data_IF_744353708880
#
_entry.id   IF_744353708880
#
_cell.length_a   1.000
_cell.length_b   1.000
_cell.length_c   1.000
_cell.angle_alpha   90.00
_cell.angle_beta   90.00
_cell.angle_gamma   90.00
#
_symmetry.space_group_name_H-M   'P 1'
#
loop_
_entity.id
_entity.type
_entity.pdbx_description
1 polymer ?
#
# COMPACT_ATOMS: atom_id res chain seq x y z
N UNK A 1 0.06 -62.07 38.95
CA UNK A 1 -1.02 -61.16 38.92
C UNK A 1 -0.91 -59.73 38.62
N UNK A 2 -0.79 -59.26 36.26
CA UNK A 2 -0.21 -58.43 36.49
C UNK A 2 -1.31 -57.71 35.59
N UNK A 3 -2.26 -56.45 36.32
CA UNK A 3 -2.96 -55.80 35.61
C UNK A 3 -2.49 -54.83 34.40
N UNK A 4 -3.03 -55.09 33.02
CA UNK A 4 -2.39 -54.12 32.09
C UNK A 4 -3.20 -53.00 32.01
N UNK A 5 -2.89 -51.61 32.07
CA UNK A 5 -3.69 -50.45 31.76
C UNK A 5 -3.30 -50.44 30.58
N UNK A 6 -4.66 -50.20 29.62
CA UNK A 6 -4.68 -50.09 28.01
C UNK A 6 -4.50 -48.45 28.30
N UNK A 7 -3.75 -48.03 27.64
CA UNK A 7 -3.60 -47.03 26.88
C UNK A 7 -4.79 -46.74 26.09
N UNK A 8 -5.81 -45.92 25.86
CA UNK A 8 -6.59 -45.38 24.62
C UNK A 8 -6.26 -43.45 24.81
N UNK A 9 -6.55 -43.08 23.36
CA UNK A 9 -6.30 -41.62 23.25
C UNK A 9 -5.18 -41.63 22.60
N UNK A 10 -4.92 -40.64 21.43
CA UNK A 10 -5.66 -40.17 21.00
C UNK A 10 -4.76 -40.09 19.15
N UNK A 11 -5.44 -40.43 18.15
CA UNK A 11 -5.45 -40.48 17.07
C UNK A 11 -6.47 -40.14 16.58
N UNK A 12 -5.91 -38.99 15.67
CA UNK A 12 -7.01 -38.24 15.10
C UNK A 12 -6.82 -36.84 14.91
N UNK A 13 -6.66 -36.66 13.86
CA UNK A 13 -5.64 -35.46 12.81
C UNK A 13 -4.86 -35.68 12.20
N UNK A 14 -4.82 -36.76 11.40
CA UNK A 14 -3.61 -36.91 10.46
C UNK A 14 -3.73 -37.82 9.23
N UNK A 15 -5.29 -37.31 8.80
CA UNK A 15 -6.00 -38.04 7.49
C UNK A 15 -5.82 -36.64 7.03
N UNK A 16 -4.85 -36.14 6.54
CA UNK A 16 -4.32 -36.18 5.10
C UNK A 16 -5.29 -36.80 4.30
N UNK A 17 -6.24 -35.88 3.47
CA UNK A 17 -6.91 -35.51 1.96
C UNK A 17 -5.77 -34.63 1.08
N UNK A 18 -4.93 -35.83 0.45
CA UNK A 18 -4.54 -35.57 -0.57
C UNK A 18 -5.39 -36.25 -1.87
N UNK A 19 -5.23 -35.80 -2.97
CA UNK A 19 -6.00 -36.09 -4.15
C UNK A 19 -7.31 -34.65 -3.59
N UNK A 20 -7.19 -33.60 -3.95
CA UNK A 20 -7.93 -32.60 -4.85
C UNK A 20 -8.28 -31.19 -5.42
N UNK A 21 -6.61 -30.47 -5.02
CA UNK A 21 -6.89 -29.07 -5.60
C UNK A 21 -5.79 -29.09 -6.93
N UNK A 22 -5.60 -29.72 -7.57
CA UNK A 22 -4.85 -29.48 -8.44
C UNK A 22 -5.61 -28.94 -10.20
N UNK A 23 -7.09 -28.75 -10.35
CA UNK A 23 -7.51 -28.03 -11.09
C UNK A 23 -8.87 -27.37 -11.17
N UNK A 24 -8.93 -26.84 -9.78
CA UNK A 24 -9.50 -25.35 -9.85
C UNK A 24 -9.04 -24.17 -10.15
N UNK A 25 -9.34 -23.22 -11.20
CA UNK A 25 -8.84 -22.09 -11.60
C UNK A 25 -9.09 -21.61 -9.85
N UNK A 26 -8.03 -21.45 -9.37
CA UNK A 26 -8.86 -20.28 -8.09
C UNK A 26 -8.59 -18.93 -9.01
N UNK A 27 -10.16 -18.53 -8.85
CA UNK A 27 -10.19 -16.84 -9.44
C UNK A 27 -9.23 -16.22 -8.83
N UNK A 28 -8.25 -16.11 -8.64
CA UNK A 28 -7.50 -14.91 -8.03
C UNK A 28 -7.05 -13.71 -9.86
N UNK A 29 -7.98 -13.71 -9.90
CA UNK A 29 -7.82 -12.35 -11.25
C UNK A 29 -7.77 -11.02 -9.91
N UNK A 30 -6.22 -10.58 -10.79
CA UNK A 30 -5.91 -9.49 -9.93
C UNK A 30 -6.83 -8.54 -10.27
N UNK A 31 -7.61 -7.99 -9.16
CA UNK A 31 -7.95 -6.71 -9.38
C UNK A 31 -9.79 -7.08 -9.81
N UNK A 32 -10.46 -8.32 -8.76
CA UNK A 32 -11.68 -8.49 -8.72
C UNK A 32 -12.48 -7.61 -8.53
N UNK A 33 -12.41 -6.75 -8.07
CA UNK A 33 -13.02 -5.30 -7.62
C UNK A 33 -13.19 -4.13 -8.10
N UNK A 34 -12.51 -3.60 -9.44
CA UNK A 34 -12.58 -2.76 -10.48
C UNK A 34 -14.22 -2.38 -10.40
N UNK A 35 -14.78 -1.58 -9.97
CA UNK A 35 -16.28 -0.50 -10.77
C UNK A 35 -16.16 -0.94 -11.76
N UNK A 36 -17.29 -1.22 -12.61
CA UNK A 36 -17.63 -1.26 -14.12
C UNK A 36 -17.72 0.14 -14.75
N UNK A 37 -17.83 1.30 -13.94
CA UNK A 37 -18.19 2.44 -14.16
C UNK A 37 -17.25 3.16 -14.31
N UNK A 38 -15.85 2.56 -14.23
CA UNK A 38 -14.56 3.64 -14.11
C UNK A 38 -13.95 3.44 -15.68
N UNK A 39 -13.02 4.24 -15.90
CA UNK A 39 -12.58 4.19 -17.60
C UNK A 39 -11.21 3.56 -17.22
N UNK A 40 -11.35 2.69 -18.51
CA UNK A 40 -9.66 2.24 -19.00
C UNK A 40 -8.46 2.94 -19.80
N UNK A 41 -7.28 3.38 -19.27
CA UNK A 41 -6.67 3.57 -20.67
C UNK A 41 -5.38 3.16 -20.24
N UNK A 42 -4.74 2.64 -21.11
CA UNK A 42 -3.18 1.62 -21.36
C UNK A 42 -2.49 2.73 -20.97
N UNK A 43 -1.53 2.83 -20.16
CA UNK A 43 0.01 3.47 -19.75
C UNK A 43 0.88 3.09 -20.23
N UNK A 44 1.81 3.63 -20.76
CA UNK A 44 2.79 3.81 -20.50
C UNK A 44 3.84 3.75 -19.20
N UNK A 45 4.86 3.48 -18.77
CA UNK A 45 5.26 3.93 -17.65
C UNK A 45 5.67 4.91 -17.57
N UNK A 46 5.93 5.86 -18.58
CA UNK A 46 6.13 7.78 -18.82
C UNK A 46 5.03 8.15 -18.02
N UNK A 47 3.63 7.56 -18.35
CA UNK A 47 2.46 8.21 -17.99
C UNK A 47 2.55 7.70 -16.59
N UNK A 48 2.71 7.06 -15.87
CA UNK A 48 2.96 6.79 -14.17
C UNK A 48 4.05 7.16 -13.64
N UNK A 49 4.83 7.98 -14.44
CA UNK A 49 6.42 8.15 -14.00
C UNK A 49 6.38 9.23 -12.72
N UNK A 50 6.97 9.34 -11.45
CA UNK A 50 7.08 10.29 -10.86
C UNK A 50 6.73 11.77 -10.39
N UNK A 51 6.05 12.36 -10.16
CA UNK A 51 5.14 13.41 -9.84
C UNK A 51 5.85 14.11 -8.92
N UNK A 52 7.16 14.31 -8.44
CA UNK A 52 7.50 15.38 -7.45
C UNK A 52 6.40 16.30 -7.06
N UNK A 53 6.33 17.31 -8.40
CA UNK A 53 5.48 18.51 -7.96
C UNK A 53 3.82 18.73 -7.26
N UNK A 54 3.43 17.27 -7.44
CA UNK A 54 1.86 17.17 -6.95
C UNK A 54 2.19 16.18 -5.52
N UNK A 55 1.63 16.90 -4.67
CA UNK A 55 1.13 15.81 -3.18
C UNK A 55 -0.14 14.94 -3.36
N UNK A 56 0.59 14.05 -2.77
CA UNK A 56 0.23 12.19 -3.26
C UNK A 56 0.28 11.21 -1.99
N UNK A 57 -0.77 10.60 -1.60
CA UNK A 57 -0.76 9.61 -0.93
C UNK A 57 -1.16 8.08 -1.88
N UNK A 58 -0.34 7.37 -1.96
CA UNK A 58 -0.48 6.05 -2.70
C UNK A 58 -0.29 4.92 -1.92
N UNK A 59 -1.15 3.84 -1.56
CA UNK A 59 -1.20 2.78 -0.76
C UNK A 59 -1.38 1.51 -2.48
N UNK A 60 -0.01 1.07 -2.10
CA UNK A 60 0.26 -0.13 -3.04
C UNK A 60 0.11 -1.49 -2.54
N UNK A 61 -1.04 -2.45 -3.02
CA UNK A 61 -1.68 -3.88 -2.86
C UNK A 61 -0.96 -4.60 -3.83
N UNK A 62 -0.15 -5.54 -3.62
CA UNK A 62 0.72 -6.75 -4.43
C UNK A 62 -0.04 -7.95 -3.95
N UNK A 63 -0.12 -8.79 -5.44
CA UNK A 63 -0.67 -10.27 -5.05
C UNK A 63 -0.05 -11.30 -5.62
N UNK A 64 0.06 -11.99 -4.80
CA UNK A 64 0.89 -13.24 -5.36
C UNK A 64 0.10 -13.86 -6.17
N UNK A 65 1.28 -15.59 -6.77
CA UNK A 65 0.55 -16.35 -7.26
C UNK A 65 -0.28 -17.67 -6.55
N UNK A 66 -0.06 -17.24 -5.41
CA UNK A 66 -0.57 -18.05 -4.11
C UNK A 66 -1.22 -17.66 -3.03
N UNK A 67 -0.70 -16.73 -2.31
CA UNK A 67 -1.55 -15.47 -1.65
C UNK A 67 -1.75 -14.18 -2.17
N UNK A 68 -2.16 -12.82 -1.52
CA UNK A 68 -2.37 -12.01 -1.61
C UNK A 68 -1.10 -11.63 -0.58
N UNK A 69 0.15 -11.05 -1.44
CA UNK A 69 1.56 -11.39 -0.49
C UNK A 69 2.07 -9.87 0.50
N UNK A 70 1.56 -8.66 -0.09
CA UNK A 70 1.69 -7.24 0.40
C UNK A 70 1.17 -6.42 0.48
N UNK A 71 1.59 -5.68 1.32
CA UNK A 71 1.16 -3.71 0.77
C UNK A 71 1.85 -2.86 1.44
N UNK A 72 2.03 -1.61 0.84
CA UNK A 72 3.70 -0.86 1.16
C UNK A 72 2.64 0.68 0.77
N UNK A 73 3.06 1.66 1.51
CA UNK A 73 2.69 3.11 1.33
C UNK A 73 3.64 4.39 0.87
N UNK A 74 3.30 4.77 -0.16
CA UNK A 74 4.21 5.73 -0.70
C UNK A 74 3.12 7.33 -0.70
N UNK A 75 4.52 8.20 0.13
CA UNK A 75 4.21 9.29 0.20
C UNK A 75 5.02 11.11 -0.42
N UNK A 76 4.14 11.22 -1.18
CA UNK A 76 4.88 12.63 -2.12
C UNK A 76 4.35 13.40 -1.64
N UNK A 77 5.48 14.61 -0.88
CA UNK A 77 5.17 15.89 -0.10
C UNK A 77 6.21 16.67 -1.23
N UNK A 78 5.69 17.69 -1.99
CA UNK A 78 6.21 18.48 -2.40
C UNK A 78 7.25 19.53 -1.73
N UNK A 79 8.72 19.68 -2.46
CA UNK A 79 9.62 20.08 -1.74
C UNK A 79 10.22 19.44 -0.69
N UNK A 80 9.82 18.09 -0.46
CA UNK A 80 10.28 16.95 0.79
C UNK A 80 10.91 15.88 0.26
N UNK A 81 11.66 14.77 0.52
CA UNK A 81 12.21 12.70 0.00
C UNK A 81 10.87 12.73 -0.32
N UNK A 82 10.39 11.90 -1.05
CA UNK A 82 9.42 10.98 -1.37
C UNK A 82 9.36 9.86 0.24
N UNK A 83 8.58 10.02 0.76
CA UNK A 83 8.60 8.34 1.91
C UNK A 83 7.60 7.50 1.18
N UNK A 84 8.56 6.20 1.57
CA UNK A 84 8.00 4.61 1.07
C UNK A 84 7.96 3.85 2.31
N UNK A 85 7.06 3.77 2.71
CA UNK A 85 6.75 3.15 3.93
C UNK A 85 6.42 1.34 3.64
N UNK A 86 7.26 0.34 3.78
CA UNK A 86 7.20 -1.03 3.17
C UNK A 86 7.20 -1.91 4.57
N UNK A 87 5.85 -1.99 5.46
CA UNK A 87 5.38 -2.41 6.81
C UNK A 87 5.76 -4.33 6.44
N UNK A 88 7.03 -4.36 7.37
CA UNK A 88 7.29 -5.92 7.24
C UNK A 88 7.44 -6.61 6.14
N UNK A 89 7.81 -5.42 4.99
CA UNK A 89 8.01 -5.78 3.73
C UNK A 89 9.63 -6.14 3.42
N UNK A 90 9.75 -6.50 2.34
CA UNK A 90 11.62 -7.20 1.84
C UNK A 90 11.90 -6.10 1.10
N UNK A 91 11.71 -4.94 1.09
CA UNK A 91 12.04 -3.98 -0.43
C UNK A 91 13.51 -4.00 -0.20
N UNK A 92 14.61 -4.32 -0.96
CA UNK A 92 15.68 -4.10 -0.65
C UNK A 92 16.48 -3.94 0.49
N UNK A 93 15.96 -5.35 0.84
CA UNK A 93 16.51 -5.93 2.42
C UNK A 93 18.11 -6.25 2.14
N UNK A 94 18.41 -7.16 0.84
CA UNK A 94 19.38 -7.71 0.40
C UNK A 94 20.30 -6.69 -0.51
N UNK A 95 20.18 -5.77 -1.44
CA UNK A 95 21.13 -5.59 -1.52
C UNK A 95 22.43 -4.26 -1.72
N UNK A 96 21.43 -3.14 -0.85
CA UNK A 96 22.69 -2.50 -0.24
C UNK A 96 21.95 -1.71 1.16
N UNK A 97 22.74 -1.79 2.85
CA UNK A 97 21.72 -1.13 3.25
C UNK A 97 21.34 0.43 3.19
N UNK A 98 20.32 0.21 1.99
CA UNK A 98 19.76 2.25 2.37
C UNK A 98 19.55 2.19 3.29
N UNK A 99 19.22 3.59 4.04
CA UNK A 99 19.16 3.90 5.64
C UNK A 99 17.68 3.54 5.67
N UNK A 100 16.96 2.96 6.38
CA UNK A 100 15.63 2.13 6.68
C UNK A 100 16.08 2.39 7.72
N UNK A 101 15.00 3.47 8.45
CA UNK A 101 14.36 3.37 9.76
C UNK A 101 13.06 3.43 10.31
N UNK A 102 13.31 1.90 10.89
CA UNK A 102 11.86 1.32 10.74
C UNK A 102 11.78 0.51 9.80
N UNK A 103 10.15 0.49 8.96
CA UNK A 103 10.20 -0.21 7.86
C UNK A 103 10.10 0.94 6.82
N UNK A 104 10.45 1.99 7.10
CA UNK A 104 10.35 3.52 6.29
C UNK A 104 11.58 3.42 5.92
N UNK A 105 11.84 3.29 4.22
CA UNK A 105 13.07 3.65 3.00
C UNK A 105 13.43 5.52 3.30
N UNK A 106 14.15 5.59 3.82
CA UNK A 106 14.59 7.29 3.79
C UNK A 106 15.56 7.70 2.85
N UNK A 107 16.69 6.93 2.71
CA UNK A 107 17.61 6.95 1.41
C UNK A 107 16.89 6.63 0.34
N UNK A 108 17.19 7.32 -0.68
CA UNK A 108 16.67 7.13 -1.81
C UNK A 108 15.13 6.33 -2.38
N UNK A 109 13.83 6.57 -1.37
CA UNK A 109 12.76 5.93 -1.80
C UNK A 109 12.94 5.58 -3.17
N UNK A 110 11.97 4.15 -3.50
CA UNK A 110 12.12 3.54 -4.99
C UNK A 110 10.63 4.65 -5.82
N UNK A 111 11.19 4.82 -7.03
CA UNK A 111 9.92 5.57 -7.55
C UNK A 111 8.81 3.82 -7.66
N UNK A 112 7.83 4.23 -8.17
CA UNK A 112 6.81 3.30 -8.90
C UNK A 112 7.71 2.28 -9.51
N UNK A 113 8.41 2.96 -11.05
CA UNK A 113 8.55 1.91 -11.95
C UNK A 113 9.53 0.86 -11.52
N UNK A 114 10.75 1.42 -10.36
CA UNK A 114 11.61 0.18 -9.83
C UNK A 114 11.08 -0.08 -8.39
N UNK A 115 10.12 -0.05 -8.02
CA UNK A 115 8.87 -0.91 -6.92
C UNK A 115 8.24 -1.77 -7.50
N UNK A 116 7.96 -1.86 -9.10
CA UNK A 116 7.20 -2.26 -9.82
C UNK A 116 7.65 -3.33 -10.53
N UNK A 117 9.12 -3.17 -10.96
CA UNK A 117 9.85 -3.85 -11.11
C UNK A 117 10.69 -5.00 -10.58
N UNK A 118 10.93 -4.42 -9.27
CA UNK A 118 11.23 -5.34 -7.70
C UNK A 118 10.39 -6.77 -7.12
N UNK A 119 9.28 -6.36 -7.50
CA UNK A 119 7.73 -7.21 -7.05
C UNK A 119 7.68 -8.08 -8.48
N UNK A 120 7.87 -7.69 -9.90
CA UNK A 120 7.93 -8.67 -10.70
C UNK A 120 9.21 -9.78 -10.25
N UNK A 121 9.95 -9.41 -9.88
CA UNK A 121 11.30 -10.91 -9.35
C UNK A 121 11.03 -11.61 -8.28
N UNK A 122 9.13 -11.16 -7.31
CA UNK A 122 9.11 -11.55 -6.30
C UNK A 122 7.39 -12.50 -6.51
N UNK A 123 7.52 -13.12 -7.53
CA UNK A 123 6.78 -13.87 -8.24
C UNK A 123 5.06 -13.05 -7.95
N UNK A 124 5.15 -11.60 -7.73
CA UNK A 124 3.70 -11.31 -7.61
C UNK A 124 3.13 -11.32 -9.34
N UNK A 125 1.67 -11.99 -9.48
CA UNK A 125 1.01 -11.58 -10.52
C UNK A 125 0.25 -10.55 -10.99
N UNK A 126 0.49 -9.53 -10.13
CA UNK A 126 0.23 -7.95 -9.86
C UNK A 126 -0.15 -6.83 -9.17
N UNK A 127 -0.17 -5.84 -9.03
CA UNK A 127 -0.27 -4.77 -8.18
C UNK A 127 -1.24 -3.86 -8.62
N UNK A 128 -1.62 -3.37 -7.81
CA UNK A 128 -2.83 -1.96 -7.77
C UNK A 128 -2.11 -1.09 -7.06
N UNK A 129 -1.98 -0.02 -7.43
CA UNK A 129 -1.69 1.76 -6.78
C UNK A 129 -3.09 2.41 -6.88
N UNK A 130 -3.71 2.35 -5.66
CA UNK A 130 -4.50 3.07 -5.58
C UNK A 130 -4.00 4.94 -5.01
N UNK A 131 -4.30 5.54 -5.73
CA UNK A 131 -3.69 7.10 -5.52
C UNK A 131 -4.95 8.24 -5.12
N UNK A 132 -4.73 9.52 -4.12
CA UNK A 132 -5.31 10.27 -3.77
C UNK A 132 -4.11 11.63 -4.35
N UNK A 133 -4.92 12.40 -4.95
CA UNK A 133 -4.24 13.85 -4.66
C UNK A 133 -4.87 14.54 -3.18
N UNK A 134 -3.57 15.10 -2.68
CA UNK A 134 -3.96 15.20 -1.23
C UNK A 134 -3.49 16.74 -1.22
N UNK A 135 -3.93 17.37 -0.04
CA UNK A 135 -2.68 19.09 0.08
C UNK A 135 -1.43 18.68 0.47
N UNK A 136 -0.42 19.36 0.13
CA UNK A 136 0.85 19.66 1.32
C UNK A 136 1.08 19.32 2.70
N UNK A 137 -0.29 20.28 3.06
CA UNK A 137 -0.37 19.97 4.51
C UNK A 137 -0.71 19.03 5.04
N UNK A 138 -1.64 17.89 4.32
CA UNK A 138 -1.86 16.80 4.79
C UNK A 138 -0.86 15.24 4.64
N UNK A 139 -0.43 15.66 3.58
CA UNK A 139 1.16 15.56 2.69
C UNK A 139 2.43 15.29 4.06
N UNK A 140 2.69 16.37 4.46
CA UNK A 140 3.71 16.73 5.74
C UNK A 140 3.17 16.00 7.13
N UNK A 141 1.86 16.11 7.11
CA UNK A 141 1.12 15.25 8.46
C UNK A 141 1.42 13.90 8.64
N UNK A 142 0.99 13.73 7.47
CA UNK A 142 1.22 11.77 7.50
C UNK A 142 2.79 11.43 7.35
N UNK A 143 3.53 12.19 6.63
CA UNK A 143 4.79 12.59 7.06
C UNK A 143 5.46 12.21 7.96
N UNK A 144 4.89 13.42 8.70
CA UNK A 144 6.01 13.28 10.57
C UNK A 144 5.29 12.10 11.30
N UNK A 145 4.09 11.46 11.33
CA UNK A 145 3.58 10.82 12.04
C UNK A 145 4.47 9.29 11.52
N UNK A 146 4.22 9.01 10.20
CA UNK A 146 5.35 8.06 9.94
C UNK A 146 6.85 8.03 10.44
N UNK A 147 7.58 9.47 10.26
CA UNK A 147 8.91 9.15 10.45
C UNK A 147 9.11 9.36 11.86
N UNK A 148 8.18 9.82 12.81
CA UNK A 148 8.51 10.28 14.24
C UNK A 148 7.93 9.35 15.07
N UNK A 149 6.21 8.80 14.43
CA UNK A 149 5.43 8.42 15.27
C UNK A 149 4.57 9.05 16.09
N UNK A 150 3.81 8.42 16.77
CA UNK A 150 3.11 9.08 18.11
C UNK A 150 2.85 8.61 19.30
N UNK A 151 3.48 8.96 20.36
CA UNK A 151 2.53 8.60 22.18
C UNK A 151 1.14 8.39 22.25
N UNK A 152 1.35 7.60 23.41
CA UNK A 152 0.27 7.53 24.22
C UNK A 152 -0.96 8.93 24.29
N UNK A 153 -0.28 10.46 24.25
CA UNK A 153 -0.62 11.17 24.81
C UNK A 153 -1.98 11.58 22.79
N UNK A 154 -1.10 11.35 22.16
CA UNK A 154 -1.61 11.55 21.15
C UNK A 154 -3.02 11.10 21.05
N UNK A 155 -4.18 12.04 20.35
CA UNK A 155 -5.69 12.09 20.20
C UNK A 155 -5.92 10.11 19.16
N UNK A 156 -5.18 10.43 18.78
CA UNK A 156 -5.11 8.95 17.75
C UNK A 156 -4.78 7.90 18.69
N UNK A 157 -3.87 7.60 19.23
CA UNK A 157 -3.08 6.58 20.18
C UNK A 157 -1.74 6.92 19.71
N UNK A 158 -1.06 6.00 20.58
CA UNK A 158 0.31 5.44 20.11
C UNK A 158 0.88 5.08 18.46
N UNK A 159 1.60 5.09 17.84
CA UNK A 159 1.82 4.66 16.58
C UNK A 159 3.58 4.80 16.60
N UNK A 160 3.98 3.30 15.45
CA UNK A 160 5.27 3.35 14.86
C UNK A 160 5.28 2.84 13.61
N UNK A 161 6.31 2.94 12.78
CA UNK A 161 6.28 2.34 11.67
C UNK A 161 6.81 1.29 11.04
N UNK A 162 7.09 0.87 12.32
CA UNK A 162 8.10 -0.76 12.97
C UNK A 162 6.84 -2.05 12.42
N UNK A 163 6.68 -2.60 11.62
CA UNK A 163 5.94 -3.70 11.38
C UNK A 163 6.37 -4.73 11.22
N UNK A 164 5.95 -6.44 12.28
CA UNK A 164 6.13 -7.70 12.18
C UNK A 164 5.63 -7.69 10.45
N UNK A 165 6.61 -8.87 9.70
CA UNK A 165 6.17 -9.59 8.51
C UNK A 165 4.42 -9.91 8.88
N UNK A 166 4.01 -9.86 7.74
CA UNK A 166 2.58 -10.34 7.36
C UNK A 166 1.75 -9.75 7.71
N UNK A 167 1.84 -8.57 8.74
CA UNK A 167 1.28 -7.64 9.61
C UNK A 167 1.30 -6.63 8.39
N UNK A 168 1.31 -6.23 7.13
CA UNK A 168 1.84 -5.13 6.18
C UNK A 168 0.39 -4.38 5.92
N UNK A 169 -0.91 -5.32 5.33
CA UNK A 169 -1.91 -4.55 5.42
C UNK A 169 -2.58 -4.15 6.79
N UNK A 170 -2.65 -4.83 7.65
CA UNK A 170 -3.27 -4.44 8.76
C UNK A 170 -2.64 -3.15 9.49
N UNK A 171 -1.52 -2.70 9.21
CA UNK A 171 -0.34 -1.40 9.95
C UNK A 171 -0.88 -0.56 8.56
N UNK A 172 -1.20 -0.70 7.36
CA UNK A 172 -1.77 0.39 6.56
C UNK A 172 -3.10 1.03 6.73
N UNK A 173 -3.97 -0.32 7.32
CA UNK A 173 -5.44 0.01 6.98
C UNK A 173 -5.31 0.60 8.54
N UNK A 174 -4.87 0.33 9.72
CA UNK A 174 -4.84 1.03 10.91
C UNK A 174 -4.17 2.22 11.02
N UNK A 175 -3.22 2.78 9.92
CA UNK A 175 -2.51 3.75 9.84
C UNK A 175 -3.32 4.67 9.28
N UNK A 176 -3.91 4.51 8.02
CA UNK A 176 -5.01 4.98 6.56
C UNK A 176 -6.13 5.89 8.12
N UNK A 177 -6.57 4.54 9.02
CA UNK A 177 -7.88 4.76 10.22
C UNK A 177 -8.07 5.99 11.12
N UNK A 178 -6.83 6.16 11.25
CA UNK A 178 -6.66 6.75 12.69
C UNK A 178 -5.94 7.88 11.66
N UNK A 179 -5.13 8.41 11.10
CA UNK A 179 -4.58 10.05 10.52
C UNK A 179 -4.87 10.11 9.45
N UNK A 180 -5.72 9.17 8.42
CA UNK A 180 -5.72 10.06 7.10
C UNK A 180 -8.09 10.29 7.15
N UNK A 181 -8.22 10.38 7.92
CA UNK A 181 -9.63 10.74 8.46
C UNK A 181 -10.54 11.63 7.39
N UNK A 182 -9.22 12.84 7.13
CA UNK A 182 -9.52 14.11 6.09
C UNK A 182 -9.35 14.06 4.90
N UNK A 183 -9.02 12.71 4.47
CA UNK A 183 -8.40 11.92 2.78
C UNK A 183 -9.74 11.01 3.18
N UNK A 184 -9.52 10.18 3.47
CA UNK A 184 -10.57 8.28 3.65
C UNK A 184 -10.88 8.65 4.91
N UNK A 185 -12.02 7.35 5.02
CA UNK A 185 -12.84 6.54 5.83
C UNK A 185 -12.85 4.96 6.01
N UNK A 186 -11.42 4.57 6.73
CA UNK A 186 -11.19 3.51 6.79
C UNK A 186 -11.63 2.99 8.18
N UNK A 187 -12.95 1.90 8.28
CA UNK A 187 -13.75 1.76 9.31
C UNK A 187 -12.61 0.88 10.20
N UNK A 188 -12.10 0.12 9.62
CA UNK A 188 -11.77 -1.23 10.09
C UNK A 188 -9.88 -1.45 9.61
N UNK A 189 -9.62 -2.61 10.15
CA UNK A 189 -8.49 -2.91 10.33
C UNK A 189 -8.15 -4.13 9.58
N UNK A 190 -7.56 -4.28 8.46
CA UNK A 190 -7.68 -5.03 7.24
C UNK A 190 -6.62 -6.02 7.49
N UNK A 191 -6.38 -7.23 8.09
CA UNK A 191 -5.61 -8.22 7.59
C UNK A 191 -4.88 -8.64 6.49
N UNK A 192 -5.83 -8.91 5.51
CA UNK A 192 -5.80 -9.43 4.37
C UNK A 192 -5.38 -8.29 3.38
N UNK A 193 -4.54 -8.23 2.11
CA UNK A 193 -4.38 -7.23 1.05
C UNK A 193 -5.64 -7.35 0.04
N UNK A 194 -5.89 -8.00 -0.17
CA UNK A 194 -7.30 -7.75 -0.66
C UNK A 194 -8.68 -7.30 -0.38
N UNK A 195 -8.83 -7.33 0.87
CA UNK A 195 -10.14 -6.99 1.79
C UNK A 195 -9.68 -4.82 2.11
N UNK A 196 -8.53 -4.89 2.34
CA UNK A 196 -7.76 -3.57 2.17
C UNK A 196 -8.02 -3.33 0.85
N UNK A 197 -7.63 -3.63 -0.66
CA UNK A 197 -8.02 -3.48 -1.80
C UNK A 197 -9.20 -3.57 -2.30
N UNK A 198 -10.54 -3.54 -1.26
CA UNK A 198 -12.04 -3.61 -1.59
C UNK A 198 -12.43 -2.49 -1.07
N UNK A 199 -11.71 -2.22 0.03
CA UNK A 199 -11.96 -0.73 0.68
C UNK A 199 -11.47 0.71 0.01
N UNK A 200 -10.49 0.20 -0.06
CA UNK A 200 -9.99 1.51 -0.77
C UNK A 200 -10.28 2.10 -2.19
N UNK A 201 -11.30 1.09 -2.81
CA UNK A 201 -12.09 1.20 -4.05
C UNK A 201 -13.30 2.14 -4.09
N UNK A 202 -13.87 1.90 -2.34
CA UNK A 202 -14.75 2.73 -1.83
C UNK A 202 -14.79 4.00 -1.29
N UNK A 203 -13.46 4.48 -1.33
CA UNK A 203 -12.53 5.77 -1.02
C UNK A 203 -12.37 6.56 -2.18
N UNK A 204 -12.71 6.55 -3.37
CA UNK A 204 -12.93 7.85 -3.85
C UNK A 204 -11.63 8.25 -4.44
N UNK A 205 -10.75 7.34 -5.18
CA UNK A 205 -9.10 7.32 -5.42
C UNK A 205 -9.24 8.37 -6.25
N UNK A 206 -7.81 9.17 -7.02
CA UNK A 206 -8.22 10.21 -8.30
C UNK A 206 -7.96 8.62 -9.24
N UNK A 207 -7.41 8.58 -8.92
CA UNK A 207 -7.52 7.06 -10.14
C UNK A 207 -6.39 5.88 -9.68
N UNK A 208 -6.77 4.44 -9.91
CA UNK A 208 -6.00 3.26 -9.85
C UNK A 208 -5.20 2.88 -10.90
N UNK A 209 -3.62 2.51 -10.51
CA UNK A 209 -2.43 1.74 -11.37
C UNK A 209 -2.73 1.01 -11.34
N UNK A 210 -3.16 -0.32 -12.41
CA UNK A 210 -2.84 -1.76 -12.33
C UNK A 210 -2.21 -2.34 -12.95
N UNK A 211 -1.34 -3.23 -12.88
CA UNK A 211 0.14 -3.62 -13.26
C UNK A 211 0.01 -5.19 -13.19
N UNK A 212 0.18 -5.92 -14.34
CA UNK A 212 -0.21 -7.46 -14.09
C UNK A 212 1.49 -8.09 -14.88
N UNK A 213 2.10 -8.95 -14.41
CA UNK A 213 3.26 -9.56 -14.66
C UNK A 213 3.70 -8.98 -16.10
N UNK A 214 2.95 -9.48 -17.28
CA UNK A 214 2.67 -9.24 -18.39
C UNK A 214 2.63 -8.30 -19.87
N UNK A 215 1.72 -7.28 -18.68
CA UNK A 215 1.33 -6.01 -19.88
C UNK A 215 1.66 -4.98 -19.41
N UNK A 216 1.47 -3.80 -20.44
CA UNK A 216 1.46 -2.19 -20.29
C UNK A 216 0.57 -1.99 -19.06
N UNK A 217 0.91 -1.10 -17.53
CA UNK A 217 0.19 -0.45 -17.06
C UNK A 217 -0.68 -0.21 -17.33
N UNK A 218 -1.99 -0.44 -16.64
CA UNK A 218 -3.67 0.02 -17.33
C UNK A 218 -3.91 1.37 -16.05
N UNK A 219 -4.02 2.80 -16.41
CA UNK A 219 -4.64 3.93 -15.47
C UNK A 219 -6.36 3.19 -15.46
N UNK A 220 -7.22 2.83 -14.20
CA UNK A 220 -8.54 3.53 -14.37
C UNK A 220 -8.71 4.69 -13.36
N UNK A 221 -9.75 5.41 -14.52
CA UNK A 221 -10.15 6.95 -13.61
C UNK A 221 -11.67 6.41 -13.16
N UNK A 222 -12.43 6.75 -12.05
CA UNK A 222 -13.66 6.88 -11.62
C UNK A 222 -14.30 8.07 -12.66
N UNK A 223 -15.54 7.34 -12.54
CA UNK A 223 -16.40 8.61 -13.32
C UNK A 223 -16.47 10.13 -12.39
N UNK A 224 -16.23 10.65 -13.41
CA UNK A 224 -15.94 12.28 -12.38
C UNK A 224 -16.63 12.79 -11.88
N UNK A 225 -17.11 11.98 -10.46
CA UNK A 225 -17.94 13.15 -9.37
C UNK A 225 -16.36 13.92 -8.69
N UNK A 226 -16.54 15.18 -9.35
CA UNK A 226 -15.80 16.44 -8.67
C UNK A 226 -14.91 16.08 -7.61
N UNK A 227 -13.69 15.06 -7.98
CA UNK A 227 -13.25 15.34 -6.63
C UNK A 227 -12.69 17.24 -6.88
N UNK A 228 -12.64 17.72 -5.54
CA UNK A 228 -11.95 18.97 -4.91
C UNK A 228 -11.00 19.31 -5.48
N UNK A 229 -10.85 20.18 -6.70
CA UNK A 229 -10.29 20.74 -6.93
C UNK A 229 -9.29 21.49 -6.31
N UNK A 230 -7.95 20.97 -5.58
CA UNK A 230 -6.75 21.34 -4.99
C UNK A 230 -6.65 22.65 -5.66
N UNK A 231 -6.78 23.73 -4.93
CA UNK A 231 -6.65 25.21 -5.31
C UNK A 231 -4.91 25.38 -5.97
N UNK A 232 -4.86 25.74 -6.69
CA UNK A 232 -3.11 25.74 -7.10
C UNK A 232 -2.82 26.46 -6.27
N UNK A 233 -0.99 26.04 -5.82
CA UNK A 233 -0.60 26.63 -4.68
C UNK A 233 -0.73 28.23 -4.83
N UNK A 234 -0.91 29.35 -3.92
CA UNK A 234 -0.58 30.59 -4.60
C UNK A 234 0.72 30.64 -5.09
N UNK A 235 0.74 31.76 -6.20
CA UNK A 235 1.98 31.85 -6.68
C UNK A 235 2.68 32.36 -5.87
N UNK A 236 4.27 32.17 -6.02
CA UNK A 236 5.27 32.46 -4.85
C UNK A 236 5.25 33.79 -5.03
N UNK A 237 4.99 34.59 -3.95
CA UNK A 237 5.24 36.10 -4.22
C UNK A 237 6.95 36.31 -4.27
N UNK A 238 6.97 37.24 -5.20
CA UNK A 238 8.79 37.65 -5.87
C UNK A 238 9.40 37.98 -4.43
N UNK A 239 10.14 37.50 -4.72
CA UNK A 239 11.21 37.67 -3.07
C UNK A 239 11.68 38.97 -3.79
N UNK A 240 11.77 39.95 -2.60
CA UNK A 240 12.26 41.76 -2.96
C UNK A 240 13.16 41.25 -2.01
N UNK A 241 14.55 41.02 -2.53
CA UNK A 241 15.47 41.14 -2.57
C UNK A 241 16.07 42.75 -2.44
N UNK A 242 15.72 43.18 -1.25
CA UNK A 242 16.09 44.49 -1.06
C UNK A 242 17.41 44.55 -0.44
N UNK A 243 18.63 44.74 -1.73
CA UNK A 243 20.18 45.38 -1.49
C UNK A 243 19.99 46.51 -0.75
N UNK A 244 20.69 46.78 0.34
CA UNK A 244 21.07 48.42 0.66
C UNK A 244 21.20 48.13 1.85
#
# INVERSE_FOLDING_TARGET
>A
MHGSTKIVFLACCWLVLPVGCAYLPLPHMPAPHLPESWTATAADFDAIADRTDEARLQVIIAYGQLVDNHAALRLVSPGHPVLFWDPGGGYNKQSAPRTRWNDIIIEDPPDLKTYLAFRRTHFDTAVEIFEWRITPGQANRLADVLRYGTDGSHPAGPFRSETVGLFCSEAISDFLGRFAGDIMTISETYFWPNELAKALYTQAPYRVIVFRSTDTPVIYQPPSTAQPVLSPPPASAPSHSTRR
#
